data_IF_499047730668
#
_entry.id   IF_499047730668
#
_cell.length_a   1.000
_cell.length_b   1.000
_cell.length_c   1.000
_cell.angle_alpha   90.00
_cell.angle_beta   90.00
_cell.angle_gamma   90.00
#
_symmetry.space_group_name_H-M   'P 1'
#
loop_
_entity.id
_entity.type
_entity.pdbx_description
1 polymer ?
#
# COMPACT_ATOMS: atom_id res chain seq x y z
N UNK A 1 1.23 -6.00 -3.95
CA UNK A 1 0.93 -4.79 -5.09
C UNK A 1 1.34 -4.78 -5.92
N UNK A 2 3.06 -5.84 -6.06
CA UNK A 2 3.36 -5.74 -7.73
C UNK A 2 2.63 -6.75 -8.27
N UNK A 3 2.04 -7.65 -7.86
CA UNK A 3 1.34 -8.88 -9.25
C UNK A 3 -0.17 -7.73 -9.50
N UNK A 4 -0.81 -6.91 -8.45
CA UNK A 4 -1.83 -6.03 -8.64
C UNK A 4 -1.44 -5.06 -9.83
N UNK A 5 -0.45 -4.52 -9.80
CA UNK A 5 -0.17 -3.49 -10.68
C UNK A 5 0.47 -4.03 -11.75
N UNK A 6 0.54 -5.18 -12.02
CA UNK A 6 1.18 -5.83 -13.52
C UNK A 6 0.04 -6.27 -14.17
N UNK A 7 -0.48 -7.25 -13.33
CA UNK A 7 -1.85 -7.63 -13.70
C UNK A 7 -2.59 -6.44 -14.44
N UNK A 8 -2.65 -5.27 -13.64
CA UNK A 8 -3.47 -3.99 -14.50
C UNK A 8 -2.75 -3.48 -15.68
N UNK A 9 -1.60 -3.63 -15.40
CA UNK A 9 -0.80 -3.18 -17.09
C UNK A 9 -0.64 -4.12 -17.66
N UNK A 10 -0.40 -5.36 -17.73
CA UNK A 10 -0.66 -6.05 -19.07
C UNK A 10 -2.18 -6.50 -19.88
N UNK A 11 -3.11 -6.13 -18.42
CA UNK A 11 -4.52 -5.99 -18.89
C UNK A 11 -5.03 -5.54 -19.81
N UNK A 12 -4.20 -3.99 -19.65
CA UNK A 12 -4.73 -2.71 -20.44
C UNK A 12 -3.86 -2.61 -22.05
N UNK A 13 -2.84 -3.82 -21.93
CA UNK A 13 -1.99 -3.80 -23.08
C UNK A 13 -2.94 -5.16 -23.69
N UNK A 14 -3.62 -5.23 -23.50
CA UNK A 14 -4.30 -6.44 -24.39
C UNK A 14 -3.82 -8.33 -24.10
N UNK A 15 -3.35 -8.25 -22.82
CA UNK A 15 -3.06 -9.66 -22.26
C UNK A 15 -4.17 -9.99 -21.49
N UNK A 16 -4.88 -11.69 -22.16
CA UNK A 16 -5.27 -12.27 -21.10
C UNK A 16 -4.97 -12.55 -19.44
N UNK A 17 -4.97 -12.15 -18.41
CA UNK A 17 -4.29 -12.17 -17.28
C UNK A 17 -5.48 -12.75 -16.48
N UNK A 18 -4.53 -14.00 -15.76
CA UNK A 18 -4.76 -14.74 -14.51
C UNK A 18 -3.93 -14.60 -13.45
N UNK A 19 -4.77 -13.71 -12.63
CA UNK A 19 -3.57 -13.40 -11.12
C UNK A 19 -4.14 -14.33 -9.88
N UNK A 20 -2.65 -15.07 -8.97
CA UNK A 20 -2.98 -16.13 -8.29
C UNK A 20 -3.16 -15.48 -6.83
N UNK A 21 -4.21 -15.61 -5.93
CA UNK A 21 -3.74 -14.73 -4.18
C UNK A 21 -3.78 -15.94 -4.00
N UNK A 22 -3.02 -15.60 -2.82
CA UNK A 22 -2.54 -17.06 -1.64
C UNK A 22 -3.68 -16.67 -0.74
N UNK A 23 -3.89 -15.28 -0.46
CA UNK A 23 -5.49 -15.18 0.64
C UNK A 23 -7.16 -15.13 -0.09
N UNK A 24 -7.47 -14.48 1.01
CA UNK A 24 -9.06 -14.24 0.62
C UNK A 24 -9.14 -12.77 -0.06
N UNK A 25 -8.15 -12.02 0.31
CA UNK A 25 -8.32 -10.59 -0.29
C UNK A 25 -7.25 -10.15 -1.32
N UNK A 26 -7.38 -9.26 -1.73
CA UNK A 26 -6.02 -8.23 -2.66
C UNK A 26 -5.69 -7.36 -1.41
N UNK A 27 -4.16 -7.40 -1.27
CA UNK A 27 -4.04 -6.06 -0.58
C UNK A 27 -3.76 -6.05 0.48
N UNK A 28 -3.56 -7.69 1.30
CA UNK A 28 -3.17 -7.56 2.95
C UNK A 28 -3.07 -6.33 3.28
N UNK A 29 -3.06 -5.58 4.88
CA UNK A 29 -2.71 -4.51 4.96
C UNK A 29 -3.29 -3.03 4.62
N UNK A 30 -3.98 -3.65 3.72
CA UNK A 30 -4.74 -1.95 3.41
C UNK A 30 -6.25 -2.37 3.96
N UNK A 31 -6.75 -1.07 3.73
CA UNK A 31 -8.12 -0.77 4.32
C UNK A 31 -8.96 -1.72 3.25
N UNK A 32 -10.02 -2.80 3.77
CA UNK A 32 -10.64 -3.67 3.09
C UNK A 32 -11.49 -2.86 2.37
N UNK A 33 -12.06 -1.95 2.41
CA UNK A 33 -13.31 -1.05 1.05
C UNK A 33 -12.39 -0.95 0.02
N UNK A 34 -10.88 -0.58 0.28
CA UNK A 34 -10.05 -0.38 -0.75
C UNK A 34 -9.38 -1.73 -1.57
N UNK A 35 -9.07 -2.34 -1.28
CA UNK A 35 -9.22 -4.19 -1.33
C UNK A 35 -10.38 -4.52 -2.25
N UNK A 36 -12.16 -4.39 -1.58
CA UNK A 36 -13.06 -4.60 -2.55
C UNK A 36 -13.15 -3.68 -3.48
N UNK A 37 -13.04 -2.81 -3.70
CA UNK A 37 -12.83 -1.75 -4.86
C UNK A 37 -12.03 -2.07 -6.15
N UNK A 38 -10.47 -2.51 -5.50
CA UNK A 38 -9.77 -2.92 -6.19
C UNK A 38 -9.97 -4.57 -6.90
N UNK A 39 -10.77 -5.10 -6.20
CA UNK A 39 -10.96 -6.48 -6.81
C UNK A 39 -12.45 -6.29 -7.90
N UNK A 40 -13.31 -5.52 -7.50
CA UNK A 40 -14.32 -5.20 -8.58
C UNK A 40 -13.96 -4.71 -9.52
N UNK A 41 -12.90 -3.83 -9.60
CA UNK A 41 -12.29 -2.75 -10.74
C UNK A 41 -11.09 -3.98 -11.77
N UNK A 42 -11.01 -4.81 -11.16
CA UNK A 42 -9.27 -5.70 -11.99
C UNK A 42 -10.67 -6.94 -12.45
N UNK A 43 -11.33 -7.75 -11.75
CA UNK A 43 -12.66 -8.36 -12.59
C UNK A 43 -13.49 -7.71 -13.73
N UNK A 44 -14.05 -6.53 -13.36
CA UNK A 44 -14.62 -6.06 -14.52
C UNK A 44 -13.65 -5.31 -15.39
N UNK A 45 -12.65 -5.45 -16.02
CA UNK A 45 -11.33 -5.22 -16.58
C UNK A 45 -11.50 -6.84 -17.25
N UNK A 46 -11.67 -7.89 -16.69
CA UNK A 46 -11.41 -8.80 -16.92
C UNK A 46 -10.19 -9.49 -16.56
N UNK A 47 -9.63 -9.79 -15.67
CA UNK A 47 -8.59 -9.90 -14.75
C UNK A 47 -9.45 -11.03 -14.49
N UNK A 48 -8.66 -12.62 -14.64
CA UNK A 48 -8.93 -13.73 -13.90
C UNK A 48 -8.53 -13.56 -12.39
N UNK A 49 -9.25 -13.56 -11.56
CA UNK A 49 -8.94 -13.80 -9.83
C UNK A 49 -8.62 -14.90 -9.62
N UNK A 50 -7.76 -15.52 -8.84
CA UNK A 50 -8.04 -17.09 -8.20
C UNK A 50 -7.76 -16.82 -6.56
N UNK A 51 -8.70 -16.55 -6.24
CA UNK A 51 -8.73 -16.59 -4.17
C UNK A 51 -7.74 -18.17 -3.85
N UNK A 52 -7.11 -18.28 -2.40
CA UNK A 52 -7.07 -18.99 -1.99
C UNK A 52 -6.57 -20.48 -2.92
N UNK A 53 -5.26 -19.81 -3.65
CA UNK A 53 -4.86 -20.46 -4.89
C UNK A 53 -2.78 -20.04 -4.33
N UNK A 54 -2.44 -21.37 -4.63
CA UNK A 54 -0.59 -21.01 -4.70
C UNK A 54 -0.09 -22.05 -5.86
N UNK A 55 0.89 -21.38 -6.39
CA UNK A 55 1.71 -22.35 -7.89
C UNK A 55 2.36 -23.36 -6.78
N UNK A 56 2.14 -24.78 -7.05
CA UNK A 56 3.30 -25.94 -6.55
C UNK A 56 4.50 -25.75 -7.77
N UNK A 57 4.21 -26.22 -8.84
CA UNK A 57 5.32 -26.12 -9.71
C UNK A 57 4.98 -25.65 -11.38
N UNK A 58 6.02 -24.97 -11.41
CA UNK A 58 6.28 -25.22 -13.55
C UNK A 58 6.78 -26.03 -14.23
N UNK A 59 6.31 -26.65 -14.95
CA UNK A 59 6.49 -27.09 -16.34
C UNK A 59 6.42 -26.29 -17.97
N UNK A 60 7.92 -26.81 -18.39
CA UNK A 60 7.85 -26.04 -20.23
C UNK A 60 7.00 -27.06 -20.93
N UNK A 61 6.20 -26.70 -21.34
CA UNK A 61 5.43 -28.03 -22.25
C UNK A 61 5.33 -27.56 -23.91
N UNK A 62 6.97 -27.92 -24.79
CA UNK A 62 6.61 -27.32 -25.93
C UNK A 62 7.03 -25.51 -26.02
N UNK A 63 6.62 -24.77 -26.20
CA UNK A 63 6.38 -22.76 -26.12
C UNK A 63 5.76 -22.71 -24.84
N UNK A 64 5.09 -23.14 -24.33
CA UNK A 64 4.12 -23.04 -23.19
C UNK A 64 4.58 -22.82 -22.07
N UNK A 65 4.19 -22.78 -20.68
CA UNK A 65 4.07 -22.89 -19.42
C UNK A 65 3.10 -23.86 -18.61
N UNK A 66 2.65 -25.17 -18.50
CA UNK A 66 2.21 -25.59 -17.54
C UNK A 66 2.21 -25.15 -16.10
N UNK A 67 1.50 -24.48 -15.50
CA UNK A 67 1.38 -24.46 -13.97
C UNK A 67 0.34 -25.48 -13.11
N UNK A 68 0.89 -26.08 -12.60
CA UNK A 68 0.31 -26.66 -11.53
C UNK A 68 0.21 -25.90 -10.47
N UNK A 69 -1.11 -25.91 -9.78
CA UNK A 69 -1.71 -25.29 -8.88
C UNK A 69 -2.03 -26.19 -8.00
N UNK A 70 -1.59 -25.55 -5.68
CA UNK A 70 -1.51 -26.99 -4.74
C UNK A 70 -3.31 -27.06 -4.91
N UNK A 71 -4.25 -26.89 -5.68
CA UNK A 71 -5.34 -27.45 -5.70
C UNK A 71 -5.80 -28.60 -6.69
N UNK A 72 -4.42 -28.54 -7.41
CA UNK A 72 -4.22 -29.85 -8.58
C UNK A 72 -4.29 -29.42 -10.35
N UNK A 73 -5.54 -28.34 -10.09
CA UNK A 73 -5.60 -27.56 -11.17
C UNK A 73 -4.73 -27.07 -12.15
N UNK A 74 -4.88 -26.99 -13.19
CA UNK A 74 -3.70 -26.65 -14.19
C UNK A 74 -4.12 -25.16 -14.74
N UNK A 75 -2.68 -24.73 -15.56
CA UNK A 75 -2.78 -23.48 -16.34
C UNK A 75 -2.38 -23.40 -16.88
N UNK A 76 -2.54 -23.32 -18.81
CA UNK A 76 -1.27 -23.34 -19.85
C UNK A 76 -1.18 -21.59 -19.68
N UNK A 77 0.16 -21.20 -20.02
CA UNK A 77 0.57 -19.96 -20.09
C UNK A 77 1.52 -19.89 -20.59
N UNK A 78 1.69 -18.26 -21.65
CA UNK A 78 2.57 -18.62 -22.37
C UNK A 78 3.92 -17.26 -21.63
N UNK A 79 3.82 -16.92 -20.68
CA UNK A 79 4.69 -16.21 -19.57
C UNK A 79 3.99 -16.24 -18.14
N UNK A 80 4.83 -16.45 -17.02
CA UNK A 80 4.67 -15.96 -15.57
C UNK A 80 5.58 -15.49 -15.02
N UNK A 81 4.60 -14.22 -14.39
CA UNK A 81 5.59 -13.59 -13.91
C UNK A 81 5.63 -13.83 -11.85
N UNK A 82 6.63 -14.17 -11.45
CA UNK A 82 6.42 -14.12 -10.00
C UNK A 82 6.77 -12.91 -9.15
N UNK A 83 5.45 -12.74 -8.43
CA UNK A 83 5.44 -11.52 -7.34
C UNK A 83 4.81 -11.86 -6.16
N UNK A 84 5.68 -12.96 -5.29
CA UNK A 84 5.43 -13.22 -4.18
C UNK A 84 5.94 -12.64 -2.54
N UNK A 85 6.59 -11.60 -3.33
CA UNK A 85 7.49 -10.84 -1.75
C UNK A 85 8.70 -10.59 -2.40
N UNK A 86 9.53 -9.91 -1.29
CA UNK A 86 10.93 -9.65 -1.53
C UNK A 86 11.66 -10.14 -0.24
N UNK A 87 13.15 -10.32 0.01
CA UNK A 87 13.57 -10.78 0.76
C UNK A 87 15.00 -9.63 0.85
N UNK A 88 15.65 -9.15 1.87
CA UNK A 88 16.53 -8.58 2.29
C UNK A 88 18.12 -9.51 1.44
N UNK A 89 18.63 -8.85 0.63
CA UNK A 89 19.81 -9.61 -0.17
C UNK A 89 21.01 -9.26 0.92
N UNK A 90 21.26 -10.06 1.76
CA UNK A 90 22.31 -9.66 2.84
C UNK A 90 23.56 -11.00 2.36
N UNK A 91 23.66 -12.07 1.20
CA UNK A 91 24.36 -12.93 1.24
C UNK A 91 25.87 -12.59 0.55
N UNK A 92 25.57 -11.41 0.17
CA UNK A 92 27.59 -10.83 -0.37
C UNK A 92 27.86 -9.92 0.65
N UNK A 93 27.01 -10.22 2.21
CA UNK A 93 28.17 -9.13 3.46
C UNK A 93 29.02 -9.52 3.59
N UNK A 94 28.78 -11.00 3.65
CA UNK A 94 29.67 -11.49 5.02
C UNK A 94 29.56 -11.50 6.34
N UNK A 95 27.80 -11.17 6.81
CA UNK A 95 27.78 -10.41 8.28
C UNK A 95 27.52 -11.60 9.16
N UNK A 96 27.93 -12.72 9.27
CA UNK A 96 28.28 -14.03 9.74
C UNK A 96 29.52 -14.00 10.42
N UNK A 97 30.60 -13.17 10.06
CA UNK A 97 32.04 -12.79 10.59
C UNK A 97 32.01 -11.45 11.63
N UNK A 98 30.60 -10.97 11.40
CA UNK A 98 30.21 -9.39 12.30
C UNK A 98 29.12 -9.70 13.59
N UNK A 99 28.87 -11.04 13.81
CA UNK A 99 27.84 -11.49 15.01
C UNK A 99 26.63 -10.38 15.11
N UNK A 100 26.27 -10.00 13.81
CA UNK A 100 25.42 -9.14 14.01
C UNK A 100 23.47 -9.65 14.60
N UNK A 101 22.61 -8.79 15.19
CA UNK A 101 21.19 -9.61 15.98
C UNK A 101 20.83 -9.07 14.40
N UNK A 102 19.58 -10.53 14.46
CA UNK A 102 18.63 -10.91 13.24
C UNK A 102 17.85 -10.70 13.86
N UNK A 103 16.86 -9.74 12.87
CA UNK A 103 15.21 -9.67 13.51
C UNK A 103 14.21 -10.73 12.35
N UNK A 104 14.27 -12.15 12.53
CA UNK A 104 13.69 -12.79 11.12
C UNK A 104 15.02 -13.34 10.15
N UNK A 105 14.62 -12.16 8.93
CA UNK A 105 15.37 -12.46 7.33
C UNK A 105 16.29 -11.27 7.87
N UNK A 106 15.76 -9.88 8.96
CA UNK A 106 15.74 -8.70 8.67
C UNK A 106 17.49 -8.31 9.65
N UNK A 107 18.18 -7.47 9.30
CA UNK A 107 19.50 -6.83 10.24
C UNK A 107 18.20 -6.19 11.74
N UNK A 108 18.50 -6.53 12.48
CA UNK A 108 18.12 -5.72 13.97
C UNK A 108 19.00 -4.59 14.33
N UNK A 109 17.97 -3.45 14.51
CA UNK A 109 18.64 -2.07 14.65
C UNK A 109 17.56 -1.50 15.63
N UNK A 110 18.34 -0.83 16.64
CA UNK A 110 17.38 0.34 17.41
C UNK A 110 17.24 1.51 16.71
N UNK A 111 16.29 2.36 17.34
CA UNK A 111 15.94 3.42 17.21
C UNK A 111 16.69 4.52 16.20
N UNK A 112 18.30 4.41 16.45
CA UNK A 112 19.11 5.53 15.34
C UNK A 112 19.34 4.74 14.40
N UNK A 113 18.74 3.57 13.91
CA UNK A 113 19.61 2.16 12.69
C UNK A 113 20.83 1.91 12.91
N UNK A 114 21.42 1.57 14.32
CA UNK A 114 22.51 1.18 14.48
C UNK A 114 22.43 -0.50 14.75
N UNK A 115 23.65 -1.02 14.23
CA UNK A 115 23.09 -2.89 14.63
C UNK A 115 23.37 -3.30 16.05
N UNK A 116 23.58 -4.53 16.71
CA UNK A 116 24.28 -5.04 17.74
C UNK A 116 25.72 -4.39 17.88
N UNK A 117 25.93 -3.58 16.88
CA UNK A 117 28.04 -3.56 16.36
C UNK A 117 27.55 -2.09 16.63
N UNK A 118 28.09 -1.37 17.33
CA UNK A 118 27.99 0.44 17.33
C UNK A 118 28.80 1.39 15.99
N UNK A 119 29.60 0.43 15.01
CA UNK A 119 30.54 0.60 14.11
C UNK A 119 29.77 0.37 13.08
N UNK A 120 28.08 -0.25 12.97
CA UNK A 120 27.54 -0.47 12.05
C UNK A 120 25.98 -0.12 11.80
N UNK A 121 25.72 0.44 10.64
CA UNK A 121 24.63 0.89 10.64
C UNK A 121 23.82 0.65 9.54
N UNK A 122 22.39 -0.47 9.72
CA UNK A 122 21.58 -0.35 8.70
C UNK A 122 20.10 -0.06 8.51
N UNK A 123 20.45 0.63 6.70
CA UNK A 123 18.99 1.49 6.76
C UNK A 123 18.33 0.58 5.34
N UNK A 124 16.96 1.02 5.06
CA UNK A 124 16.40 0.42 3.93
C UNK A 124 15.60 -0.96 3.69
N UNK A 125 15.53 -1.70 3.01
CA UNK A 125 14.91 -2.78 2.72
C UNK A 125 15.79 -3.85 3.37
N UNK A 126 16.85 -3.94 4.07
CA UNK A 126 18.04 -4.91 4.74
C UNK A 126 17.27 -5.28 6.60
N UNK A 127 16.35 -3.74 7.07
CA UNK A 127 15.67 -4.05 7.91
C UNK A 127 14.61 -4.08 8.22
N UNK A 128 13.66 -4.79 9.25
CA UNK A 128 11.97 -4.65 9.21
C UNK A 128 11.35 -3.56 9.60
N UNK A 129 11.67 -2.79 8.74
CA UNK A 129 10.66 -1.27 8.32
C UNK A 129 10.12 -1.15 7.10
N UNK A 130 9.13 -0.33 6.97
CA UNK A 130 8.31 -0.12 5.56
C UNK A 130 8.98 0.29 4.75
N UNK A 131 8.78 -1.36 3.31
CA UNK A 131 10.01 -1.44 2.19
C UNK A 131 9.61 -0.13 1.33
N UNK A 132 9.84 0.86 1.91
CA UNK A 132 9.38 2.10 0.64
C UNK A 132 10.32 3.10 0.44
N UNK A 133 10.95 3.52 -1.04
CA UNK A 133 12.38 4.27 -1.20
C UNK A 133 12.15 5.72 -0.35
N UNK A 134 10.69 6.51 0.04
CA UNK A 134 11.06 7.40 0.80
C UNK A 134 11.30 7.57 2.37
N UNK A 135 11.35 5.78 2.64
CA UNK A 135 12.18 5.37 4.23
C UNK A 135 13.42 5.14 3.98
N UNK A 136 13.60 4.64 3.27
CA UNK A 136 15.09 4.52 3.59
C UNK A 136 15.43 5.62 3.04
N UNK A 137 15.34 6.78 1.82
CA UNK A 137 15.94 7.96 2.35
C UNK A 137 15.82 8.93 3.67
N UNK A 138 14.89 8.86 4.07
CA UNK A 138 14.48 9.59 5.55
C UNK A 138 15.67 8.73 6.38
N UNK A 139 15.58 7.63 6.69
CA UNK A 139 16.43 6.68 7.53
C UNK A 139 17.69 7.36 7.09
N UNK A 140 18.56 7.15 5.75
CA UNK A 140 19.82 7.86 5.37
C UNK A 140 19.51 9.26 6.00
N UNK A 141 18.99 10.04 5.82
CA UNK A 141 18.96 11.62 6.19
C UNK A 141 19.25 11.71 7.94
N UNK A 142 18.39 10.91 8.08
CA UNK A 142 18.17 10.79 9.82
C UNK A 142 19.65 10.27 10.42
N UNK A 143 20.29 9.44 9.75
CA UNK A 143 21.66 9.34 9.89
C UNK A 143 22.89 10.16 9.92
N UNK A 144 22.76 10.74 8.80
CA UNK A 144 23.36 12.05 8.22
C UNK A 144 23.20 13.02 9.13
N UNK A 145 22.27 13.30 10.12
CA UNK A 145 22.06 14.50 10.82
C UNK A 145 22.56 14.41 11.88
N UNK A 146 22.08 12.95 12.73
CA UNK A 146 22.78 12.53 13.48
C UNK A 146 24.75 12.47 14.00
N UNK A 147 25.07 11.76 12.75
CA UNK A 147 26.20 11.81 13.05
C UNK A 147 27.04 13.01 12.50
N UNK A 148 26.63 13.90 11.37
CA UNK A 148 27.65 14.32 10.80
C UNK A 148 27.37 15.99 11.32
N UNK A 149 25.90 16.34 11.41
CA UNK A 149 25.29 17.67 11.96
C UNK A 149 25.00 17.82 13.03
N UNK A 150 25.34 17.08 14.20
CA UNK A 150 24.90 16.76 15.34
C UNK A 150 23.61 17.14 15.52
N UNK A 151 22.51 16.71 14.90
CA UNK A 151 21.23 16.81 15.08
C UNK A 151 20.48 15.25 16.02
N UNK A 152 19.93 15.54 16.40
CA UNK A 152 19.09 14.76 17.89
C UNK A 152 17.72 14.42 16.98
N UNK A 153 18.01 13.53 16.09
CA UNK A 153 16.57 13.01 15.02
C UNK A 153 16.15 11.45 15.18
N UNK A 154 14.88 11.35 15.24
CA UNK A 154 14.14 9.87 14.88
C UNK A 154 13.93 9.94 13.51
N UNK A 155 13.70 8.80 13.03
CA UNK A 155 12.81 8.65 12.16
C UNK A 155 11.33 8.52 12.29
N UNK A 156 10.61 8.95 11.58
CA UNK A 156 8.63 9.10 11.80
C UNK A 156 8.38 7.79 11.49
N UNK A 157 7.73 6.88 11.71
CA UNK A 157 6.95 6.20 11.02
C UNK A 157 5.74 6.06 10.83
N UNK A 158 4.95 7.18 11.86
CA UNK A 158 3.23 7.44 11.86
C UNK A 158 3.17 7.63 9.85
N UNK A 159 2.13 7.67 9.90
CA UNK A 159 1.23 8.03 8.71
C UNK A 159 2.35 8.14 7.29
N UNK A 160 2.92 7.07 7.04
CA UNK A 160 3.28 6.94 5.81
C UNK A 160 2.52 6.73 4.65
N UNK A 161 2.50 7.77 3.83
CA UNK A 161 1.68 7.61 2.97
C UNK A 161 1.80 6.19 1.82
N UNK A 162 1.34 5.66 1.37
CA UNK A 162 1.32 4.81 0.62
C UNK A 162 0.65 4.67 -1.07
N UNK A 163 0.97 4.03 -2.45
CA UNK A 163 0.22 3.74 -3.15
C UNK A 163 0.40 2.65 -3.72
N UNK A 164 -0.32 1.74 -4.70
CA UNK A 164 -0.73 1.05 -5.40
C UNK A 164 -1.26 1.16 -7.02
N UNK A 165 -0.17 1.22 -7.89
CA UNK A 165 -0.22 1.88 -8.96
C UNK A 165 -1.43 1.43 -10.20
N UNK A 166 -2.29 0.53 -9.43
CA UNK A 166 -2.98 0.02 -10.40
C UNK A 166 -3.96 0.80 -11.29
N UNK A 167 -4.46 0.79 -12.33
CA UNK A 167 -5.45 1.54 -13.17
C UNK A 167 -7.06 0.85 -12.76
N UNK A 168 -7.99 1.92 -12.13
CA UNK A 168 -7.18 2.95 -11.63
C UNK A 168 -6.63 2.66 -10.33
N UNK A 169 -5.68 4.17 -9.72
CA UNK A 169 -5.07 4.14 -8.41
C UNK A 169 -5.87 3.46 -7.34
N UNK A 170 -5.05 2.68 -6.08
CA UNK A 170 -4.81 2.55 -4.79
C UNK A 170 -3.87 3.50 -4.05
N UNK A 171 -4.64 4.51 -3.35
CA UNK A 171 -3.87 5.08 -2.70
C UNK A 171 -4.10 5.36 -0.91
N UNK A 172 -3.50 5.24 0.56
CA UNK A 172 -3.92 5.59 1.51
C UNK A 172 -2.73 6.01 2.69
N UNK A 173 -3.32 6.55 3.45
CA UNK A 173 -2.45 7.55 4.60
C UNK A 173 -3.13 7.08 6.11
N UNK A 174 -2.10 6.99 7.20
CA UNK A 174 -3.05 6.44 8.48
C UNK A 174 -3.70 5.21 8.50
N UNK A 175 -4.71 5.14 9.74
CA UNK A 175 -5.15 3.63 9.99
C UNK A 175 -6.02 3.24 9.12
N UNK A 176 -6.18 2.19 9.12
CA UNK A 176 -7.33 1.11 8.34
C UNK A 176 -8.33 1.31 9.39
N UNK A 177 -9.67 1.32 8.88
CA UNK A 177 -10.45 1.10 9.87
C UNK A 177 -10.40 -0.03 10.57
N UNK A 178 -9.90 -1.01 9.72
CA UNK A 178 -10.07 -2.73 11.08
C UNK A 178 -8.83 -1.98 12.32
N UNK A 179 -7.70 -1.04 11.99
CA UNK A 179 -6.91 -1.37 12.38
C UNK A 179 -7.06 -0.30 13.83
N UNK A 180 -8.18 1.03 13.18
CA UNK A 180 -8.72 2.20 14.19
C UNK A 180 -9.89 1.59 15.10
N UNK A 181 -10.37 0.34 14.81
CA UNK A 181 -11.30 -0.24 15.47
C UNK A 181 -10.49 -1.16 16.66
N UNK A 182 -9.09 -1.76 15.96
CA UNK A 182 -8.54 -2.45 17.51
C UNK A 182 -7.93 -1.45 18.23
N UNK A 183 -7.59 -0.37 17.82
CA UNK A 183 -6.92 0.77 18.89
C UNK A 183 -7.82 1.38 19.33
N UNK A 184 -8.90 1.53 19.27
CA UNK A 184 -9.56 2.48 19.64
C UNK A 184 -11.21 1.70 20.32
N UNK A 185 -11.39 1.05 19.70
CA UNK A 185 -13.10 0.48 19.85
C UNK A 185 -13.55 0.93 18.34
N UNK A 186 -14.58 -0.17 18.00
CA UNK A 186 -15.60 0.12 17.05
C UNK A 186 -16.20 1.42 17.77
N UNK A 187 -16.63 1.47 18.66
CA UNK A 187 -17.99 2.61 19.25
C UNK A 187 -16.94 3.75 19.77
N UNK A 188 -15.85 4.31 19.58
CA UNK A 188 -14.99 5.22 18.89
C UNK A 188 -14.52 6.24 17.47
N UNK A 189 -14.65 5.16 16.80
CA UNK A 189 -14.03 5.28 15.50
C UNK A 189 -15.64 5.65 14.32
N UNK A 190 -15.45 6.54 13.76
CA UNK A 190 -16.13 6.64 12.39
C UNK A 190 -16.21 6.70 11.31
N UNK A 191 -16.77 6.40 10.50
CA UNK A 191 -15.99 5.98 8.87
C UNK A 191 -17.06 7.69 8.14
N UNK A 192 -16.47 8.12 7.19
CA UNK A 192 -16.84 8.61 6.56
C UNK A 192 -16.40 7.96 4.79
N UNK A 193 -17.19 7.78 4.07
CA UNK A 193 -17.39 7.27 3.08
C UNK A 193 -17.89 7.72 1.67
N UNK A 194 -17.51 8.16 0.42
CA UNK A 194 -18.00 8.29 -0.32
C UNK A 194 -17.95 7.43 -1.86
N UNK A 195 -18.67 6.98 -2.43
CA UNK A 195 -18.22 6.24 -3.61
C UNK A 195 -19.02 7.50 -4.84
N UNK A 196 -18.42 7.83 -6.05
CA UNK A 196 -19.17 8.41 -6.93
C UNK A 196 -18.43 8.26 -8.84
N UNK A 197 -19.37 9.01 -9.42
CA UNK A 197 -18.24 8.73 -10.52
C UNK A 197 -17.57 9.86 -11.15
N UNK A 198 -16.29 10.56 -11.14
CA UNK A 198 -15.81 11.57 -11.20
C UNK A 198 -16.10 12.27 -12.69
N UNK A 199 -16.24 13.86 -12.60
CA UNK A 199 -17.36 14.13 -13.90
C UNK A 199 -16.01 13.86 -15.37
N UNK A 200 -14.51 13.93 -15.62
CA UNK A 200 -13.76 13.15 -16.42
C UNK A 200 -14.66 11.91 -16.84
N UNK A 201 -15.04 10.66 -16.06
CA UNK A 201 -15.44 9.53 -16.57
C UNK A 201 -16.47 9.25 -17.08
N UNK A 202 -17.75 10.64 -16.91
CA UNK A 202 -19.40 10.81 -17.19
C UNK A 202 -19.59 9.99 -18.67
N UNK A 203 -18.26 10.78 -19.65
CA UNK A 203 -18.71 10.58 -20.61
C UNK A 203 -18.12 8.99 -21.43
N UNK A 204 -17.22 8.79 -20.44
CA UNK A 204 -16.16 7.59 -21.24
C UNK A 204 -17.38 6.44 -21.44
N UNK A 205 -16.91 5.44 -22.06
CA UNK A 205 -18.12 4.12 -21.62
C UNK A 205 -17.74 3.00 -20.73
N UNK A 206 -16.33 2.65 -20.04
CA UNK A 206 -16.20 2.44 -19.29
C UNK A 206 -16.13 3.26 -17.89
N UNK A 207 -16.92 3.53 -17.24
CA UNK A 207 -17.52 4.58 -16.15
C UNK A 207 -16.09 4.26 -14.92
N UNK A 208 -15.48 4.85 -14.62
CA UNK A 208 -14.41 4.32 -13.49
C UNK A 208 -14.92 4.91 -12.17
N UNK A 209 -15.50 4.11 -11.32
CA UNK A 209 -15.86 4.87 -10.22
C UNK A 209 -14.81 5.43 -8.88
N UNK A 210 -14.81 6.48 -8.55
CA UNK A 210 -13.79 6.78 -6.89
C UNK A 210 -14.75 6.39 -5.89
N UNK A 211 -13.67 6.34 -4.77
CA UNK A 211 -14.17 6.08 -3.79
C UNK A 211 -13.12 6.62 -2.76
N UNK A 212 -13.98 7.70 -1.58
CA UNK A 212 -13.16 7.87 -0.58
C UNK A 212 -13.15 7.46 0.54
N UNK A 213 -12.04 7.76 1.50
CA UNK A 213 -12.87 7.28 3.04
C UNK A 213 -11.73 8.05 3.56
N UNK A 214 -12.86 8.70 5.15
CA UNK A 214 -11.86 8.65 6.15
C UNK A 214 -12.32 8.00 7.78
N UNK A 215 -11.29 7.99 8.12
CA UNK A 215 -11.09 7.50 9.84
C UNK A 215 -11.03 8.28 10.43
N UNK A 216 -12.34 8.30 11.67
CA UNK A 216 -12.32 9.81 12.56
C UNK A 216 -11.86 9.24 13.84
N UNK A 217 -11.52 9.38 15.11
CA UNK A 217 -11.79 9.19 16.34
C UNK A 217 -13.13 9.96 16.59
N UNK A 218 -14.13 9.77 17.14
CA UNK A 218 -15.21 10.32 17.57
C UNK A 218 -14.90 11.30 18.69
N UNK A 219 -13.68 10.57 19.78
CA UNK A 219 -13.87 11.71 21.01
C UNK A 219 -13.17 13.24 20.88
N UNK A 220 -12.51 13.31 19.76
CA UNK A 220 -11.40 14.27 19.60
C UNK A 220 -11.23 14.72 18.21
N UNK A 221 -12.09 14.27 17.48
CA UNK A 221 -12.26 14.55 15.99
C UNK A 221 -11.41 14.25 15.16
N UNK A 222 -10.66 13.42 15.49
CA UNK A 222 -9.03 13.44 14.69
C UNK A 222 -9.08 12.67 13.84
N UNK A 223 -9.11 13.08 12.58
CA UNK A 223 -8.85 11.87 10.85
C UNK A 223 -7.80 11.05 11.72
N UNK A 224 -7.73 10.14 11.36
CA UNK A 224 -6.63 9.01 12.19
C UNK A 224 -6.02 8.27 10.62
N UNK A 225 -7.23 8.22 9.64
CA UNK A 225 -6.58 7.44 8.12
C UNK A 225 -7.25 7.96 6.80
N UNK A 226 -6.95 7.82 6.07
CA UNK A 226 -7.65 8.44 4.61
C UNK A 226 -7.46 7.32 3.71
N UNK A 227 -7.89 7.05 2.80
CA UNK A 227 -7.91 6.37 1.91
C UNK A 227 -8.66 6.60 0.59
N UNK A 228 -8.34 6.17 0.03
CA UNK A 228 -8.82 6.76 -1.76
C UNK A 228 -8.01 5.42 -2.58
N UNK A 229 -9.40 5.20 -3.59
CA UNK A 229 -9.27 4.43 -4.88
C UNK A 229 -9.88 5.45 -5.75
N UNK A 230 -9.22 5.61 -7.26
CA UNK A 230 -9.41 5.69 -8.25
C UNK A 230 -8.25 7.29 -8.66
N UNK A 231 -8.39 7.79 -9.96
CA UNK A 231 -7.95 8.31 -10.75
C UNK A 231 -7.06 9.73 -9.61
N UNK A 232 -5.62 9.58 -10.10
CA UNK A 232 -5.13 10.58 -9.25
C UNK A 232 -4.55 10.50 -7.93
N UNK A 233 -5.35 8.90 -7.37
CA UNK A 233 -5.11 8.41 -5.88
C UNK A 233 -3.64 8.94 -5.18
N UNK A 234 -3.27 8.71 -5.36
CA UNK A 234 -1.37 8.71 -5.45
C UNK A 234 -1.17 10.16 -5.02
N UNK A 235 -1.54 11.49 -5.70
CA UNK A 235 -1.20 13.02 -5.63
C UNK A 235 -1.78 13.33 -4.44
N UNK A 236 -3.09 13.30 -4.43
CA UNK A 236 -4.22 13.76 -3.59
C UNK A 236 -3.71 12.92 -2.43
N UNK A 237 -3.47 12.04 -1.64
CA UNK A 237 -3.01 11.13 -1.22
C UNK A 237 -1.79 11.51 -0.17
N UNK A 238 -0.87 12.15 -1.15
CA UNK A 238 0.45 12.55 -0.55
C UNK A 238 0.20 13.98 0.15
N UNK A 239 -1.14 15.01 -1.20
CA UNK A 239 -1.11 16.08 0.04
C UNK A 239 -1.90 16.13 1.30
N UNK A 240 -2.64 14.92 1.81
CA UNK A 240 -3.77 14.59 3.14
C UNK A 240 -2.38 14.09 4.03
N UNK A 241 -1.68 13.48 3.56
CA UNK A 241 -0.50 13.27 4.26
C UNK A 241 0.45 13.89 5.18
N UNK A 242 0.16 15.57 4.43
CA UNK A 242 0.78 16.67 5.34
C UNK A 242 -0.48 16.85 6.29
N UNK A 243 -1.11 17.17 5.95
CA UNK A 243 -2.22 17.19 7.01
C UNK A 243 -2.47 16.22 8.27
N UNK A 244 -2.65 15.21 7.45
CA UNK A 244 -3.13 14.00 8.68
C UNK A 244 -1.72 14.51 10.00
N UNK A 245 -0.55 14.27 9.26
CA UNK A 245 0.88 14.73 10.39
C UNK A 245 0.52 16.03 10.79
N UNK A 246 0.01 16.86 10.20
CA UNK A 246 -0.30 18.10 11.27
C UNK A 246 -1.42 17.96 12.63
N UNK A 247 -2.28 16.74 12.55
CA UNK A 247 -3.05 16.23 12.99
C UNK A 247 -4.26 17.05 12.93
N UNK A 248 -4.74 17.15 11.79
CA UNK A 248 -6.31 17.63 11.26
C UNK A 248 -7.45 16.88 11.85
N UNK A 249 -8.32 17.97 12.27
CA UNK A 249 -9.65 17.01 12.59
C UNK A 249 -10.84 16.94 11.37
N UNK A 250 -11.86 15.75 11.64
CA UNK A 250 -12.74 15.91 10.53
C UNK A 250 -13.77 17.30 10.21
N UNK A 251 -13.39 18.45 11.61
CA UNK A 251 -14.61 19.52 11.45
C UNK A 251 -13.56 20.65 10.17
N UNK A 252 -12.25 19.86 10.46
CA UNK A 252 -10.88 21.09 9.33
C UNK A 252 -11.63 20.81 8.00
N UNK A 253 -12.14 19.25 7.30
CA UNK A 253 -12.42 19.22 6.45
C UNK A 253 -13.72 19.65 6.34
N UNK A 254 -14.58 19.64 7.41
CA UNK A 254 -16.03 20.39 7.01
C UNK A 254 -16.35 21.55 6.69
N UNK A 255 -15.25 22.31 7.09
CA UNK A 255 -15.09 23.97 7.23
C UNK A 255 -14.15 24.32 5.97
N UNK A 256 -13.31 23.74 5.46
CA UNK A 256 -12.47 24.11 4.05
C UNK A 256 -13.72 24.10 3.46
N UNK A 257 -13.46 25.21 2.23
CA UNK A 257 -14.24 25.30 0.99
C UNK A 257 -14.22 24.38 -0.13
N UNK A 258 -14.98 23.68 -0.72
CA UNK A 258 -14.35 22.74 -1.97
C UNK A 258 -13.90 23.53 -2.79
N UNK A 259 -13.02 22.93 -3.60
CA UNK A 259 -12.69 23.56 -4.70
C UNK A 259 -13.56 22.80 -5.97
N UNK A 260 -14.22 23.36 -6.69
CA UNK A 260 -15.11 22.54 -7.65
C UNK A 260 -14.84 22.88 -9.14
N UNK A 261 -15.08 22.17 -10.22
CA UNK A 261 -15.08 20.62 -10.13
C UNK A 261 -13.85 20.12 -9.60
N UNK A 262 -13.37 19.04 -8.37
CA UNK A 262 -12.28 18.18 -8.46
C UNK A 262 -12.69 16.86 -7.94
N UNK A 263 -12.06 15.84 -7.76
CA UNK A 263 -12.17 14.93 -7.12
C UNK A 263 -11.67 14.83 -5.90
N UNK A 264 -10.97 15.72 -5.15
CA UNK A 264 -10.63 15.73 -4.15
C UNK A 264 -11.71 16.77 -2.97
N UNK A 265 -12.62 17.39 -3.79
CA UNK A 265 -13.49 18.28 -2.71
C UNK A 265 -14.36 16.89 -2.28
N UNK A 266 -14.75 15.92 -2.81
CA UNK A 266 -15.33 14.59 -1.75
C UNK A 266 -15.17 14.57 -0.70
N UNK A 267 -14.02 14.90 -0.44
CA UNK A 267 -13.31 14.72 1.29
C UNK A 267 -13.72 15.77 1.52
N UNK A 268 -14.01 16.95 1.37
CA UNK A 268 -14.44 17.90 2.40
C UNK A 268 -15.88 18.14 2.29
N UNK A 269 -16.99 17.46 1.36
CA UNK A 269 -17.99 17.22 1.46
C UNK A 269 -18.64 16.30 1.95
N UNK A 270 -17.96 15.37 2.25
CA UNK A 270 -18.65 14.12 3.25
C UNK A 270 -19.13 14.90 5.03
N UNK A 271 -20.38 14.97 4.56
CA UNK A 271 -21.23 15.60 6.03
C UNK A 271 -21.67 14.02 6.38
N UNK A 272 -21.47 14.31 7.80
CA UNK A 272 -22.11 13.14 8.45
C UNK A 272 -23.59 13.36 8.96
#
# INVERSE_FOLDING_TARGET
>A
YIACEFASIFKNLGTEVTQLIRGENLLNGFDKDLSECLEKSMTALGINLKFKNQLKSIKKINDDLESTLESGSKLLTDNILVATGREPSLKRLNLETLNLKMDGIYLEVNELNQTSNSNIFAIGDIIKKPNLTPVAIEQGRVFADNYFAALKRKVNYENIPKAVFTIPEISTVGLSEEKANEIYSEVNVQVFKCNFTPMSNTFKKNKSKCMLKLVVNKKNDKVLGCHMFGEAASEIIQMVAVSLNAGITKKDFDTTMALHPTISEEFVTMYG
#
